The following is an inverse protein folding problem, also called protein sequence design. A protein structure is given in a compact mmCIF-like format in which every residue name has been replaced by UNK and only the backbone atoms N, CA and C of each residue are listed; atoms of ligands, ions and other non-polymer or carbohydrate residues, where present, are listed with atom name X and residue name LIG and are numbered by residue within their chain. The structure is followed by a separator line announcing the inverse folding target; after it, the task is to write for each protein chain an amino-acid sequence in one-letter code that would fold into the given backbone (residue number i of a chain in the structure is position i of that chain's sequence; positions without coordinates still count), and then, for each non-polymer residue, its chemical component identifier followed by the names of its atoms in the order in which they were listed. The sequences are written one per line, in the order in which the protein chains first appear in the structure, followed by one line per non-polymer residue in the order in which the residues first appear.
data_IF_064003532135
#
_entry.id   IF_064003532135
#
_cell.length_a   1.000
_cell.length_b   1.000
_cell.length_c   1.000
_cell.angle_alpha   90.00
_cell.angle_beta   90.00
_cell.angle_gamma   90.00
#
_symmetry.space_group_name_H-M   'P 1'
#
loop_
_entity.id
_entity.type
_entity.pdbx_description
1 polymer ?
#
# COMPACT_ATOMS: atom_id res chain seq x y z
N UNK A 1 24.61 -11.92 10.51
CA UNK A 1 23.74 -11.81 8.99
C UNK A 1 25.11 -13.04 7.94
N UNK A 2 24.99 -13.57 7.67
CA UNK A 2 25.81 -14.33 6.95
C UNK A 2 25.74 -13.71 5.70
N UNK A 3 26.26 -13.52 4.76
CA UNK A 3 26.17 -13.44 2.86
C UNK A 3 25.29 -14.01 2.15
N UNK A 4 25.18 -15.50 2.73
CA UNK A 4 24.34 -16.23 2.19
C UNK A 4 22.75 -16.54 2.59
N UNK A 5 22.61 -15.52 3.65
CA UNK A 5 21.05 -15.67 4.39
C UNK A 5 20.64 -14.03 3.32
N UNK A 6 21.54 -13.09 3.36
CA UNK A 6 21.31 -12.02 2.46
C UNK A 6 21.04 -12.15 1.19
N UNK A 7 21.20 -13.27 0.05
CA UNK A 7 21.28 -13.40 -1.03
C UNK A 7 20.25 -14.44 -1.25
N UNK A 8 19.52 -15.36 -0.33
CA UNK A 8 18.68 -16.21 -0.25
C UNK A 8 17.26 -15.08 -0.39
N UNK A 9 17.35 -14.06 0.57
CA UNK A 9 16.21 -13.23 1.07
C UNK A 9 16.09 -12.35 -0.62
N UNK A 10 17.53 -12.20 -1.23
CA UNK A 10 17.38 -11.27 -2.42
C UNK A 10 16.53 -11.83 -4.01
N UNK A 11 17.02 -13.30 -4.04
CA UNK A 11 16.47 -14.28 -4.50
C UNK A 11 15.11 -14.45 -4.54
N UNK A 12 14.59 -14.78 -3.10
CA UNK A 12 13.24 -14.99 -2.80
C UNK A 12 12.05 -13.78 -3.32
N UNK A 13 13.03 -12.62 -3.03
CA UNK A 13 12.15 -10.73 -3.42
C UNK A 13 12.37 -11.09 -4.72
N UNK A 14 12.99 -11.74 -5.64
CA UNK A 14 13.34 -11.71 -7.68
C UNK A 14 12.00 -12.29 -7.80
N UNK A 15 12.12 -13.61 -7.21
CA UNK A 15 10.70 -14.68 -7.62
C UNK A 15 9.53 -13.93 -7.66
N UNK A 16 9.21 -13.60 -6.51
CA UNK A 16 7.43 -12.61 -5.79
C UNK A 16 7.99 -11.48 -7.28
N UNK A 17 8.52 -10.91 -7.45
CA UNK A 17 8.67 -10.13 -8.07
C UNK A 17 8.37 -10.18 -9.67
N UNK A 18 9.25 -11.20 -9.93
CA UNK A 18 8.84 -11.57 -11.32
C UNK A 18 7.33 -12.15 -11.37
N UNK A 19 6.56 -13.16 -10.46
CA UNK A 19 5.53 -13.53 -10.00
C UNK A 19 4.12 -12.50 -9.94
N UNK A 20 4.64 -11.88 -8.78
CA UNK A 20 3.47 -10.57 -8.68
C UNK A 20 4.21 -9.08 -8.47
N UNK A 21 4.44 -8.48 -9.96
CA UNK A 21 5.24 -7.77 -9.94
C UNK A 21 4.85 -6.26 -9.16
N UNK A 22 3.41 -6.11 -8.84
CA UNK A 22 2.58 -5.50 -7.93
C UNK A 22 2.92 -5.66 -6.60
N UNK A 23 2.95 -6.72 -6.17
CA UNK A 23 3.80 -7.32 -4.98
C UNK A 23 4.84 -7.01 -4.44
N UNK A 24 5.86 -6.99 -5.39
CA UNK A 24 6.90 -7.13 -5.31
C UNK A 24 7.28 -5.46 -5.37
N UNK A 25 6.63 -5.02 -6.09
CA UNK A 25 6.61 -3.15 -5.69
C UNK A 25 6.77 -2.64 -4.41
N UNK A 26 5.16 -3.53 -4.06
CA UNK A 26 4.60 -2.66 -2.67
C UNK A 26 5.88 -3.29 -1.70
N UNK A 27 6.24 -4.44 -1.58
CA UNK A 27 7.27 -4.92 -0.84
C UNK A 27 8.23 -3.87 -0.48
N UNK A 28 9.10 -3.69 -2.16
CA UNK A 28 10.24 -2.57 -2.14
C UNK A 28 9.78 -1.36 -1.40
N UNK A 29 8.70 -0.53 -2.00
CA UNK A 29 7.58 0.89 -1.26
C UNK A 29 7.97 0.79 0.13
N UNK A 30 7.26 -0.32 0.74
CA UNK A 30 7.63 -0.31 2.04
C UNK A 30 8.72 -0.29 2.25
N UNK A 31 9.74 -1.20 2.36
CA UNK A 31 10.97 -1.44 2.88
C UNK A 31 11.52 0.34 2.66
N UNK A 32 11.66 0.62 1.41
CA UNK A 32 12.01 2.01 1.54
C UNK A 32 11.60 3.11 1.91
N UNK A 33 10.10 3.13 2.37
CA UNK A 33 9.44 3.94 3.91
C UNK A 33 9.60 3.57 4.89
N UNK A 34 9.99 2.62 5.52
CA UNK A 34 10.94 2.05 6.66
C UNK A 34 12.30 2.65 6.50
N UNK A 35 13.17 2.79 5.69
CA UNK A 35 14.47 3.73 5.45
C UNK A 35 14.42 4.86 5.75
N UNK A 36 13.21 5.76 4.67
CA UNK A 36 13.32 6.95 4.74
C UNK A 36 12.53 7.64 6.28
N UNK A 37 12.66 8.63 6.47
CA UNK A 37 12.27 9.82 7.95
C UNK A 37 11.42 10.61 7.27
N UNK A 38 10.36 11.00 8.06
CA UNK A 38 9.64 11.95 8.03
C UNK A 38 8.12 12.04 7.03
N UNK A 39 7.63 13.06 6.58
CA UNK A 39 6.28 13.11 5.93
C UNK A 39 6.79 11.80 4.42
N UNK A 40 7.55 11.77 3.70
CA UNK A 40 8.08 11.59 2.88
C UNK A 40 8.10 9.94 2.97
N UNK A 41 7.91 9.38 3.96
CA UNK A 41 7.98 7.76 4.11
C UNK A 41 6.10 7.39 4.08
N UNK A 42 5.71 8.76 4.32
CA UNK A 42 3.62 8.36 4.27
C UNK A 42 3.46 7.97 3.17
N UNK A 43 4.40 8.53 2.29
CA UNK A 43 4.14 8.57 0.68
C UNK A 43 4.23 7.22 -0.23
N UNK A 44 5.76 7.04 0.68
CA UNK A 44 5.95 5.53 -0.01
C UNK A 44 5.33 4.29 0.47
N UNK A 45 5.03 4.41 1.95
CA UNK A 45 3.56 3.85 2.31
C UNK A 45 2.11 3.79 1.78
N UNK A 46 2.02 4.57 1.16
CA UNK A 46 1.19 4.88 0.42
C UNK A 46 0.87 4.42 -1.00
N UNK A 47 1.40 4.58 -1.38
CA UNK A 47 2.38 3.87 -2.78
C UNK A 47 2.39 2.44 -2.78
N UNK A 48 2.84 2.06 -1.15
CA UNK A 48 3.28 0.28 -1.57
C UNK A 48 1.47 -0.26 -1.05
N UNK A 49 0.49 0.27 0.00
CA UNK A 49 -0.49 -0.05 0.08
C UNK A 49 -1.42 0.27 -1.33
N UNK A 50 -1.46 1.19 -2.19
CA UNK A 50 -1.96 0.76 -3.57
C UNK A 50 -1.50 0.02 -4.10
N UNK A 51 0.01 -0.73 -4.08
CA UNK A 51 0.67 -1.46 -5.18
C UNK A 51 -0.11 -2.97 -4.86
N UNK A 52 -0.34 -2.80 -3.32
CA UNK A 52 -1.22 -4.03 -2.87
C UNK A 52 -2.53 -4.33 -3.33
N UNK A 53 -3.30 -3.57 -3.03
CA UNK A 53 -4.35 -2.90 -3.56
C UNK A 53 -4.58 -3.18 -5.20
N UNK A 54 -3.95 -3.19 -6.29
CA UNK A 54 -3.65 -3.33 -7.19
C UNK A 54 -3.58 -5.25 -7.45
N UNK A 55 -2.33 -5.50 -6.64
CA UNK A 55 -2.14 -7.10 -6.58
C UNK A 55 -3.27 -7.82 -6.22
N UNK A 56 -4.30 -7.22 -5.50
CA UNK A 56 -5.19 -7.83 -5.21
C UNK A 56 -6.51 -7.62 -6.52
N UNK A 57 -6.50 -6.98 -7.04
CA UNK A 57 -7.14 -6.50 -7.95
C UNK A 57 -8.52 -5.91 -7.07
N UNK A 58 -8.12 -5.60 -6.22
CA UNK A 58 -9.35 -4.74 -4.97
C UNK A 58 -8.90 -2.80 -5.21
N UNK A 59 -7.84 -2.50 -6.17
CA UNK A 59 -7.88 -1.52 -6.89
C UNK A 59 -9.38 -0.40 -7.42
N UNK A 60 -10.49 -1.16 -7.77
CA UNK A 60 -11.44 -0.62 -8.80
C UNK A 60 -12.52 -0.64 -7.13
N UNK A 61 -12.32 -1.47 -6.55
CA UNK A 61 -13.35 -1.65 -5.18
C UNK A 61 -13.21 -0.65 -3.92
N UNK A 62 -11.64 -0.06 -4.17
CA UNK A 62 -10.88 0.75 -2.56
C UNK A 62 -11.30 2.20 -3.70
N UNK A 63 -11.45 2.08 -5.17
CA UNK A 63 -11.78 3.24 -5.33
C UNK A 63 -13.42 3.64 -5.53
N UNK A 64 -14.16 3.08 -5.66
CA UNK A 64 -15.51 2.79 -5.24
C UNK A 64 -15.97 3.16 -3.96
N UNK A 65 -15.14 2.95 -2.94
CA UNK A 65 -14.96 2.98 -1.19
C UNK A 65 -14.88 4.74 -1.35
N UNK A 66 -13.59 4.91 -1.55
CA UNK A 66 -13.39 6.09 -1.60
C UNK A 66 -14.58 7.34 -2.51
N UNK A 67 -15.47 7.09 -3.26
CA UNK A 67 -16.18 7.61 -3.86
C UNK A 67 -17.47 7.62 -3.35
N UNK A 68 -17.81 6.81 -2.12
CA UNK A 68 -18.53 6.82 -1.23
C UNK A 68 -18.44 7.68 -0.40
N UNK A 69 -17.40 7.23 0.12
CA UNK A 69 -16.95 8.46 1.48
C UNK A 69 -16.98 9.66 1.55
N UNK A 70 -17.43 10.83 0.73
CA UNK A 70 -17.64 11.80 0.95
C UNK A 70 -19.20 11.74 1.27
N UNK A 71 -20.16 10.91 0.65
CA UNK A 71 -21.35 10.69 1.36
C UNK A 71 -21.61 10.41 2.21
N UNK A 72 -20.98 9.21 2.69
CA UNK A 72 -20.73 9.02 4.21
C UNK A 72 -20.19 10.19 5.43
N UNK A 73 -19.37 10.56 4.69
CA UNK A 73 -19.10 12.09 5.31
C UNK A 73 -20.39 12.97 5.55
N UNK A 74 -21.30 13.62 4.25
CA UNK A 74 -21.94 14.41 4.19
C UNK A 74 -23.18 13.92 5.32
N UNK A 75 -23.88 12.14 5.02
CA UNK A 75 -24.59 11.88 5.68
C UNK A 75 -24.31 12.01 7.65
N UNK A 76 -23.32 11.64 8.15
CA UNK A 76 -22.88 11.85 9.43
C UNK A 76 -22.68 12.85 9.77
N UNK A 77 -22.40 14.10 9.12
CA UNK A 77 -22.07 15.56 9.21
C UNK A 77 -23.57 16.31 9.16
N UNK A 78 -24.46 15.47 8.44
CA UNK A 78 -25.96 16.13 8.40
C UNK A 78 -26.89 15.27 9.56
N UNK A 79 -26.38 14.18 10.39
CA UNK A 79 -26.88 13.42 11.25
C UNK A 79 -26.59 13.95 12.64
N UNK A 80 -25.15 14.62 13.19
CA UNK A 80 -24.78 15.38 13.99
C UNK A 80 -24.74 16.98 13.94
N UNK A 81 -24.58 17.42 13.05
CA UNK A 81 -25.32 18.80 12.88
C UNK A 81 -26.32 19.07 12.69
N UNK A 82 -27.53 18.60 13.30
CA UNK A 82 -28.95 18.36 13.34
C UNK A 82 -29.16 18.85 14.48
N UNK A 83 -28.92 19.49 15.36
CA UNK A 83 -29.18 20.16 16.70
C UNK A 83 -28.48 21.47 16.72
#
# INVERSE_FOLDING_TARGET
MDANTVNSGIDAFKQIATAHPYLGLAILLFVIGALVRGKTALVFYALGALALLQSFGLFDTFISFLKQVPTLLKQLSSGLGGV
#
